data_IF_355241492443
#
_entry.id   IF_355241492443
#
_cell.length_a   1.000
_cell.length_b   1.000
_cell.length_c   1.000
_cell.angle_alpha   90.00
_cell.angle_beta   90.00
_cell.angle_gamma   90.00
#
_symmetry.space_group_name_H-M   'P 1'
#
loop_
_entity.id
_entity.type
_entity.pdbx_description
1 polymer ?
#
# COMPACT_ATOMS: atom_id res chain seq x y z
N UNK A 1 1.21 -15.98 -24.05
CA UNK A 1 1.06 -14.95 -24.30
C UNK A 1 0.18 -15.24 -22.01
N UNK A 2 1.12 -15.37 -21.68
CA UNK A 2 0.63 -15.48 -20.04
C UNK A 2 -0.59 -14.39 -19.69
N UNK A 3 -1.54 -15.06 -19.13
CA UNK A 3 -2.53 -14.23 -18.63
C UNK A 3 -2.38 -13.40 -17.33
N UNK A 4 -2.87 -12.13 -17.51
CA UNK A 4 -2.61 -10.78 -16.55
C UNK A 4 -2.69 -11.78 -15.08
N UNK A 5 -3.71 -12.76 -14.62
CA UNK A 5 -4.06 -13.11 -13.41
C UNK A 5 -3.22 -14.33 -13.15
N UNK A 6 -2.09 -14.96 -13.95
CA UNK A 6 -1.19 -15.41 -13.52
C UNK A 6 -0.28 -14.72 -13.66
N UNK A 7 0.41 -13.81 -13.93
CA UNK A 7 1.13 -12.91 -13.21
C UNK A 7 1.06 -12.50 -12.17
N UNK A 8 -0.10 -12.16 -11.78
CA UNK A 8 -0.37 -11.78 -10.09
C UNK A 8 -0.15 -12.51 -8.99
N UNK A 9 -0.85 -14.45 -9.55
CA UNK A 9 -0.71 -15.27 -9.17
C UNK A 9 0.81 -15.81 -8.67
N UNK A 10 1.66 -15.58 -9.72
CA UNK A 10 3.20 -15.67 -9.40
C UNK A 10 3.68 -14.90 -8.57
N UNK A 11 3.32 -13.16 -8.82
CA UNK A 11 4.02 -12.28 -7.90
C UNK A 11 3.54 -12.41 -6.40
N UNK A 12 2.05 -12.98 -6.06
CA UNK A 12 1.69 -13.06 -5.12
C UNK A 12 2.62 -13.90 -4.08
N UNK A 13 3.26 -15.26 -4.82
CA UNK A 13 4.04 -15.89 -4.01
C UNK A 13 5.35 -15.94 -4.24
N UNK A 14 5.77 -14.57 -4.96
CA UNK A 14 7.07 -14.23 -4.79
C UNK A 14 7.11 -12.91 -4.21
N UNK A 15 6.02 -12.53 -3.62
CA UNK A 15 6.04 -11.54 -2.66
C UNK A 15 5.94 -12.17 -1.17
N UNK A 16 5.35 -13.30 -1.13
CA UNK A 16 5.10 -13.88 -0.13
C UNK A 16 6.81 -14.52 0.33
N UNK A 17 7.22 -15.53 -0.61
CA UNK A 17 8.05 -16.16 -0.04
C UNK A 17 9.51 -14.72 0.42
N UNK A 18 9.28 -13.21 -0.39
CA UNK A 18 9.97 -12.43 0.41
C UNK A 18 10.00 -11.75 2.04
N UNK A 19 8.55 -11.77 1.83
CA UNK A 19 8.02 -11.57 3.07
C UNK A 19 8.50 -12.69 4.59
N UNK A 20 9.03 -13.84 4.44
CA UNK A 20 9.26 -15.40 5.09
C UNK A 20 8.12 -15.72 4.82
N UNK A 21 7.19 -15.95 3.83
CA UNK A 21 5.92 -16.96 3.92
C UNK A 21 4.98 -16.94 4.59
N UNK A 22 4.87 -15.58 5.30
CA UNK A 22 3.35 -15.35 6.43
C UNK A 22 3.44 -13.58 6.11
N UNK A 23 2.09 -13.05 5.78
CA UNK A 23 1.99 -11.97 5.53
C UNK A 23 0.50 -11.61 5.27
N UNK A 24 0.25 -9.83 6.01
CA UNK A 24 -1.01 -9.35 5.69
C UNK A 24 -1.36 -9.21 4.13
N UNK A 25 -2.55 -9.15 3.71
CA UNK A 25 -2.59 -9.12 2.37
C UNK A 25 -2.12 -7.13 1.62
N UNK A 26 -2.33 -5.98 2.82
CA UNK A 26 -1.66 -4.82 2.67
C UNK A 26 -0.11 -5.04 2.09
N UNK A 27 1.05 -5.74 2.83
CA UNK A 27 2.41 -6.47 3.09
C UNK A 27 2.51 -6.62 1.28
N UNK A 28 1.69 -7.78 1.40
CA UNK A 28 2.13 -8.72 -0.08
C UNK A 28 1.83 -7.70 -0.87
N UNK A 29 0.68 -6.67 -0.98
CA UNK A 29 0.67 -5.89 -2.64
C UNK A 29 2.00 -4.56 -2.18
N UNK A 30 2.42 -4.00 -1.48
CA UNK A 30 3.15 -3.55 -1.31
C UNK A 30 4.82 -3.86 -1.81
N UNK A 31 4.75 -5.22 -1.46
CA UNK A 31 5.90 -6.11 -2.00
C UNK A 31 6.07 -5.96 -3.31
N UNK A 32 5.06 -6.66 -3.90
CA UNK A 32 4.53 -6.61 -5.43
C UNK A 32 5.28 -5.75 -6.06
N UNK A 33 4.42 -4.88 -5.65
CA UNK A 33 4.66 -3.23 -6.37
C UNK A 33 6.04 -2.68 -6.16
N UNK A 34 6.93 -2.90 -4.79
CA UNK A 34 7.83 -1.96 -4.50
C UNK A 34 9.02 -3.32 -5.55
N UNK A 35 9.18 -4.44 -5.70
CA UNK A 35 9.82 -5.41 -6.73
C UNK A 35 9.55 -5.53 -8.05
N UNK A 36 8.54 -5.05 -7.97
CA UNK A 36 7.89 -5.03 -9.76
C UNK A 36 7.78 -6.97 -10.13
N UNK A 37 7.37 -7.42 -9.73
CA UNK A 37 7.35 -8.65 -9.56
C UNK A 37 6.53 -8.90 -10.92
N UNK A 38 6.92 -9.88 -11.52
CA UNK A 38 5.97 -9.85 -13.12
C UNK A 38 6.35 -8.95 -13.59
N UNK A 39 6.67 -7.77 -13.78
CA UNK A 39 6.28 -7.01 -14.21
C UNK A 39 5.19 -6.01 -13.43
N UNK A 40 4.62 -6.05 -12.32
CA UNK A 40 3.87 -5.33 -12.12
C UNK A 40 4.13 -4.13 -11.16
N UNK A 41 4.16 -3.04 -11.85
CA UNK A 41 4.09 -1.76 -10.70
C UNK A 41 3.19 -1.13 -10.37
N UNK A 42 3.89 -0.50 -9.23
CA UNK A 42 2.83 0.42 -8.82
C UNK A 42 1.36 1.17 -9.28
N UNK A 43 1.45 1.69 -10.25
CA UNK A 43 0.06 1.79 -10.73
C UNK A 43 -0.63 0.43 -11.23
N UNK A 44 -0.07 -0.18 -11.43
CA UNK A 44 -1.02 -1.72 -11.58
C UNK A 44 -1.51 -2.14 -9.95
N UNK A 45 -1.13 -2.07 -9.53
CA UNK A 45 -1.39 -2.13 -8.08
C UNK A 45 -2.50 -1.34 -7.39
N UNK A 46 -2.62 0.29 -7.11
CA UNK A 46 -2.94 0.72 -6.83
C UNK A 46 -3.74 1.86 -7.57
N UNK A 47 -4.14 1.54 -9.00
CA UNK A 47 -5.34 2.17 -9.75
C UNK A 47 -6.43 1.62 -9.68
N UNK A 48 -7.38 2.68 -9.54
CA UNK A 48 -8.52 2.75 -9.69
C UNK A 48 -9.16 2.86 -10.75
N UNK A 49 -10.57 2.19 -11.42
CA UNK A 49 -11.37 2.28 -12.24
C UNK A 49 -12.87 3.30 -11.92
N UNK A 50 -13.02 3.67 -12.91
CA UNK A 50 -14.87 3.66 -12.60
C UNK A 50 -15.67 2.69 -12.84
N UNK A 51 -16.81 2.45 -11.95
CA UNK A 51 -17.89 1.47 -12.62
C UNK A 51 -18.63 1.81 -12.33
N UNK A 52 -20.25 1.28 -12.72
CA UNK A 52 -21.25 1.56 -12.66
C UNK A 52 -21.96 2.11 -10.78
N UNK A 53 -21.48 1.44 -9.86
CA UNK A 53 -21.55 1.73 -8.52
C UNK A 53 -20.41 2.59 -7.94
N UNK A 54 -19.41 3.06 -8.49
CA UNK A 54 -18.61 3.32 -7.69
C UNK A 54 -17.18 3.26 -8.40
N UNK A 55 -15.89 3.73 -7.49
CA UNK A 55 -14.39 3.40 -8.20
C UNK A 55 -14.38 1.45 -7.52
N UNK A 56 -13.36 1.36 -8.34
CA UNK A 56 -13.08 -0.58 -8.10
C UNK A 56 -11.78 -0.29 -8.32
N UNK A 57 -11.19 -1.52 -7.49
CA UNK A 57 -9.50 -1.46 -8.11
C UNK A 57 -9.65 -2.77 -8.75
N UNK A 58 -9.09 -2.66 -10.61
CA UNK A 58 -9.00 -3.90 -11.26
C UNK A 58 -7.67 -4.77 -10.52
N UNK A 59 -6.44 -4.44 -10.26
CA UNK A 59 -6.17 -5.67 -9.36
C UNK A 59 -6.32 -6.27 -8.41
N UNK A 60 -7.19 -5.29 -7.54
CA UNK A 60 -7.50 -6.49 -6.53
C UNK A 60 -8.49 -7.32 -6.82
N UNK A 61 -9.25 -7.20 -7.66
CA UNK A 61 -10.13 -8.57 -9.03
C UNK A 61 -8.90 -9.63 -8.85
N UNK A 62 -8.40 -9.31 -10.10
CA UNK A 62 -7.14 -10.67 -9.80
C UNK A 62 -6.38 -11.26 -9.29
N UNK A 63 -6.16 -10.07 -7.72
CA UNK A 63 -5.70 -10.44 -6.93
C UNK A 63 -6.35 -11.67 -5.89
N UNK A 64 -7.75 -11.03 -5.62
CA UNK A 64 -8.58 -12.06 -4.86
C UNK A 64 -8.92 -13.28 -5.58
N UNK A 65 -9.33 -13.52 -6.55
CA UNK A 65 -9.22 -14.73 -7.68
C UNK A 65 -7.60 -15.38 -7.47
N UNK A 66 -7.00 -14.73 -7.76
CA UNK A 66 -5.21 -15.99 -7.70
C UNK A 66 -5.26 -16.17 -5.98
N UNK A 67 -5.55 -15.28 -4.92
CA UNK A 67 -5.36 -16.11 -4.05
C UNK A 67 -6.12 -16.96 -3.85
N UNK A 68 -7.46 -17.50 -4.43
CA UNK A 68 -8.55 -18.57 -4.22
C UNK A 68 -7.99 -19.66 -5.40
N UNK A 69 -7.33 -19.12 -6.35
CA UNK A 69 -6.06 -20.41 -7.26
C UNK A 69 -5.58 -20.92 -6.82
N UNK A 70 -4.64 -20.00 -5.85
CA UNK A 70 -3.23 -20.77 -4.92
C UNK A 70 -3.98 -21.68 -4.28
N UNK A 71 -4.98 -21.51 -3.55
CA UNK A 71 -5.15 -21.74 -2.58
C UNK A 71 -5.59 -23.70 -3.51
N UNK A 72 -6.60 -23.40 -4.27
CA UNK A 72 -6.58 -24.49 -4.77
C UNK A 72 -6.03 -26.03 -5.29
N UNK A 73 -4.69 -25.15 -5.70
CA UNK A 73 -2.97 -25.85 -6.18
C UNK A 73 -2.63 -26.21 -4.86
N UNK A 74 -2.72 -25.90 -3.38
CA UNK A 74 -2.09 -26.05 -2.51
C UNK A 74 -1.23 -25.13 -1.91
N UNK A 75 -0.96 -24.07 -2.58
CA UNK A 75 0.86 -22.85 -2.20
C UNK A 75 0.01 -22.42 -1.19
N UNK A 76 -1.12 -21.90 -0.86
CA UNK A 76 -1.22 -21.01 0.11
C UNK A 76 -2.10 -22.11 1.06
N UNK A 77 -1.84 -21.90 2.67
CA UNK A 77 -3.06 -22.42 3.34
C UNK A 77 -4.32 -21.82 3.31
N UNK A 78 -5.10 -22.39 4.25
CA UNK A 78 -6.77 -22.13 3.99
C UNK A 78 -6.90 -20.51 4.24
N UNK A 79 -7.37 -19.67 3.00
CA UNK A 79 -7.46 -18.43 3.21
C UNK A 79 -8.42 -18.05 4.79
N UNK A 80 -8.52 -16.95 5.27
CA UNK A 80 -9.52 -17.23 6.83
C UNK A 80 -9.44 -15.20 6.55
N UNK A 81 -10.71 -14.81 7.46
CA UNK A 81 -11.01 -13.27 7.52
C UNK A 81 -10.01 -12.76 8.12
N UNK A 82 -8.79 -11.44 7.79
CA UNK A 82 -8.73 -10.69 8.80
C UNK A 82 -7.03 -11.54 9.01
N UNK A 83 -6.87 -12.61 8.92
CA UNK A 83 -5.36 -13.33 9.18
C UNK A 83 -4.99 -13.28 7.83
N UNK A 84 -3.26 -13.25 8.57
CA UNK A 84 -2.54 -13.38 7.41
C UNK A 84 -1.91 -14.65 6.67
N UNK A 85 -1.88 -14.48 4.85
CA UNK A 85 -2.41 -15.45 4.31
C UNK A 85 -0.28 -16.41 4.55
N UNK A 86 -0.46 -17.38 4.60
CA UNK A 86 0.66 -18.73 4.75
C UNK A 86 0.93 -19.52 3.38
N UNK A 87 2.24 -19.08 3.10
CA UNK A 87 2.34 -20.26 2.05
C UNK A 87 2.90 -21.46 2.87
N UNK A 88 2.13 -23.12 2.04
CA UNK A 88 2.61 -24.38 1.96
C UNK A 88 4.05 -24.14 1.94
N UNK A 89 4.47 -25.32 1.96
CA UNK A 89 5.86 -25.87 2.11
C UNK A 89 5.87 -25.98 -0.17
N UNK A 90 5.24 -26.66 -0.36
CA UNK A 90 4.92 -26.04 -1.97
C UNK A 90 5.00 -24.91 -2.77
N UNK A 91 3.99 -24.01 -1.91
CA UNK A 91 4.05 -22.64 -2.22
C UNK A 91 5.63 -21.88 -1.82
N UNK A 92 6.73 -22.45 -0.92
CA UNK A 92 7.95 -22.31 -0.72
C UNK A 92 8.42 -22.46 -1.75
N UNK A 93 8.74 -23.71 -2.12
CA UNK A 93 9.42 -24.17 -2.68
C UNK A 93 9.30 -24.93 -4.65
N UNK A 94 8.46 -24.85 -4.73
CA UNK A 94 7.77 -24.57 -6.38
C UNK A 94 9.00 -23.93 -7.37
N UNK A 95 9.04 -24.71 -8.50
CA UNK A 95 9.41 -23.25 -9.29
C UNK A 95 8.05 -22.75 -10.44
N UNK A 96 7.84 -21.43 -10.60
CA UNK A 96 7.21 -20.60 -10.60
C UNK A 96 7.42 -20.54 -12.57
N UNK A 97 8.79 -20.94 -12.84
CA UNK A 97 8.84 -21.08 -14.14
C UNK A 97 7.42 -21.59 -15.22
N UNK A 98 7.47 -23.02 -14.74
CA UNK A 98 6.29 -23.63 -15.43
C UNK A 98 4.85 -23.38 -14.90
N UNK A 99 4.69 -22.28 -14.02
CA UNK A 99 3.92 -22.19 -13.18
C UNK A 99 2.37 -21.54 -14.43
N UNK A 100 1.10 -21.89 -14.10
CA UNK A 100 0.60 -22.99 -13.66
C UNK A 100 0.88 -24.09 -14.85
N UNK A 101 1.33 -25.20 -14.47
CA UNK A 101 1.42 -26.40 -15.14
C UNK A 101 0.29 -27.29 -16.02
N UNK A 102 -0.04 -27.70 -16.53
CA UNK A 102 -1.18 -28.20 -17.49
C UNK A 102 -2.25 -29.16 -16.47
N UNK A 103 -1.69 -29.78 -15.15
CA UNK A 103 -2.36 -30.25 -14.27
C UNK A 103 -3.16 -29.11 -13.31
N UNK A 104 -2.18 -28.33 -12.99
CA UNK A 104 -2.74 -26.93 -12.13
C UNK A 104 -3.94 -26.31 -13.02
N UNK A 105 -3.61 -26.10 -13.74
CA UNK A 105 -4.83 -25.44 -14.77
C UNK A 105 -5.87 -26.34 -15.00
N UNK A 106 -5.91 -27.42 -14.56
CA UNK A 106 -7.03 -28.27 -14.76
C UNK A 106 -7.55 -28.54 -13.49
N UNK A 107 -7.13 -28.54 -12.18
CA UNK A 107 -7.33 -27.94 -11.26
C UNK A 107 -8.00 -26.89 -10.33
N UNK A 108 -7.08 -25.54 -11.15
CA UNK A 108 -7.98 -23.79 -11.01
C UNK A 108 -9.38 -23.57 -11.61
N UNK A 109 -9.28 -24.78 -13.13
CA UNK A 109 -10.71 -24.72 -13.80
C UNK A 109 -11.88 -25.55 -13.27
N UNK A 110 -11.84 -26.40 -12.47
CA UNK A 110 -12.37 -27.43 -12.00
C UNK A 110 -12.94 -26.93 -10.69
N UNK A 111 -12.01 -26.51 -9.77
CA UNK A 111 -12.55 -25.42 -8.70
C UNK A 111 -13.42 -24.08 -8.75
N UNK A 112 -12.98 -23.40 -9.64
CA UNK A 112 -14.16 -22.32 -10.61
C UNK A 112 -15.37 -22.98 -10.87
N UNK A 113 -15.33 -23.80 -12.19
CA UNK A 113 -16.66 -24.59 -12.63
C UNK A 113 -17.32 -24.90 -11.21
N UNK A 114 -16.82 -25.76 -10.11
CA UNK A 114 -17.36 -26.04 -8.91
C UNK A 114 -18.45 -24.76 -8.07
N UNK A 115 -17.24 -23.75 -7.78
CA UNK A 115 -17.56 -22.77 -7.50
C UNK A 115 -18.56 -21.68 -7.76
N UNK A 116 -18.70 -21.70 -8.97
CA UNK A 116 -19.78 -21.16 -10.63
C UNK A 116 -21.05 -21.74 -10.57
N UNK A 117 -21.27 -22.98 -10.21
CA UNK A 117 -22.09 -24.05 -10.16
C UNK A 117 -23.20 -23.59 -9.21
N UNK A 118 -22.33 -23.85 -7.60
CA UNK A 118 -22.47 -23.02 -6.29
C UNK A 118 -23.26 -21.96 -6.40
N UNK A 119 -22.91 -20.84 -6.95
CA UNK A 119 -23.16 -19.51 -7.15
C UNK A 119 -24.60 -19.81 -7.64
N UNK A 120 -24.50 -19.96 -9.34
CA UNK A 120 -25.54 -19.98 -10.05
C UNK A 120 -26.90 -20.91 -9.19
N UNK A 121 -26.53 -21.45 -8.32
CA UNK A 121 -27.69 -22.69 -7.41
C UNK A 121 -28.01 -21.94 -6.41
N UNK A 122 -27.44 -20.96 -5.90
CA UNK A 122 -27.48 -19.93 -4.50
C UNK A 122 -28.37 -18.75 -5.20
N UNK A 123 -28.37 -18.37 -6.71
CA UNK A 123 -29.14 -17.34 -6.94
C UNK A 123 -30.49 -17.53 -7.56
N UNK A 124 -30.75 -19.05 -7.98
CA UNK A 124 -31.98 -19.38 -8.01
C UNK A 124 -32.75 -19.45 -6.73
N UNK A 125 -32.14 -19.59 -5.81
CA UNK A 125 -33.42 -19.30 -4.78
C UNK A 125 -33.07 -18.23 -3.61
N UNK A 126 -32.02 -16.84 -3.95
CA UNK A 126 -32.14 -15.76 -3.50
C UNK A 126 -31.27 -14.76 -3.88
N UNK A 127 -31.54 -13.41 -4.48
CA UNK A 127 -31.24 -12.06 -4.89
C UNK A 127 -30.19 -11.90 -4.16
N UNK A 128 -28.94 -11.73 -3.83
CA UNK A 128 -27.88 -11.81 -2.76
C UNK A 128 -26.41 -11.98 -4.06
N UNK A 129 -25.90 -10.78 -4.62
CA UNK A 129 -24.45 -11.60 -4.62
C UNK A 129 -23.37 -11.45 -3.59
N UNK A 130 -23.09 -12.52 -3.66
CA UNK A 130 -22.05 -12.71 -2.56
C UNK A 130 -20.77 -12.62 -3.14
N UNK A 131 -19.98 -11.34 -3.11
CA UNK A 131 -18.54 -11.21 -2.93
C UNK A 131 -18.38 -11.33 -1.40
N UNK A 132 -17.47 -12.24 -1.85
CA UNK A 132 -16.48 -12.88 -0.50
C UNK A 132 -16.77 -11.23 0.61
N UNK A 133 -16.86 -11.33 2.11
CA UNK A 133 -16.85 -9.77 3.13
C UNK A 133 -15.82 -9.20 3.01
N UNK A 134 -14.56 -10.22 3.33
CA UNK A 134 -13.38 -9.75 3.19
C UNK A 134 -13.15 -9.42 2.35
N UNK A 135 -13.06 -9.59 0.74
CA UNK A 135 -12.80 -9.27 -0.86
C UNK A 135 -13.26 -7.82 -0.33
N UNK A 136 -14.63 -7.77 -0.02
CA UNK A 136 -15.03 -6.38 -0.28
C UNK A 136 -14.80 -5.26 0.43
N UNK A 137 -14.06 -5.54 1.97
CA UNK A 137 -13.76 -4.56 3.20
C UNK A 137 -12.35 -4.07 2.59
N UNK A 138 -11.42 -5.07 1.53
CA UNK A 138 -10.04 -4.47 1.37
C UNK A 138 -10.36 -3.51 -0.22
N UNK A 139 -11.01 -4.20 -0.76
CA UNK A 139 -11.38 -2.87 -1.81
C UNK A 139 -12.43 -1.61 -1.66
N UNK A 140 -12.93 -1.54 -0.31
CA UNK A 140 -13.68 -0.21 0.02
C UNK A 140 -12.34 0.33 0.97
N UNK A 141 -12.02 -0.32 1.81
CA UNK A 141 -10.25 0.12 2.29
C UNK A 141 -9.59 0.89 1.24
N UNK A 142 -9.21 0.11 -0.25
CA UNK A 142 -8.40 1.05 -1.17
C UNK A 142 -9.76 2.38 -1.77
N UNK A 143 -10.96 2.14 -1.77
CA UNK A 143 -11.47 3.35 -2.81
C UNK A 143 -11.55 4.42 -1.38
N UNK A 144 -11.70 4.52 -0.43
CA UNK A 144 -11.40 5.82 0.55
C UNK A 144 -10.04 6.68 0.55
N UNK A 145 -8.87 5.82 0.91
CA UNK A 145 -7.96 6.13 0.87
C UNK A 145 -7.32 6.51 -0.68
N UNK A 146 -7.70 5.51 -2.20
CA UNK A 146 -7.77 6.85 -3.78
C UNK A 146 -8.58 7.77 -3.63
N UNK A 147 -9.66 8.15 -2.70
CA UNK A 147 -10.07 9.13 -2.86
C UNK A 147 -9.37 10.42 -1.83
N UNK A 148 -9.09 9.96 -0.58
CA UNK A 148 -7.65 11.01 0.45
C UNK A 148 -6.98 11.72 -0.72
N UNK A 149 -6.42 10.45 -1.64
CA UNK A 149 -5.38 11.13 -2.17
C UNK A 149 -5.38 11.93 -3.51
N UNK A 150 -6.83 11.75 -4.23
CA UNK A 150 -7.29 12.50 -4.81
C UNK A 150 -7.20 14.03 -4.38
N UNK A 151 -8.18 14.06 -3.19
CA UNK A 151 -8.18 15.54 -2.66
C UNK A 151 -7.37 16.39 -1.68
N UNK A 152 -6.00 15.24 -1.49
CA UNK A 152 -4.40 15.74 -1.19
C UNK A 152 -4.14 16.02 -2.38
N UNK A 153 -3.73 15.59 -3.72
CA UNK A 153 -3.40 15.94 -5.05
C UNK A 153 -4.23 17.45 -5.72
N UNK A 154 -5.29 17.30 -4.88
CA UNK A 154 -5.88 19.12 -5.43
C UNK A 154 -5.68 19.77 -4.74
N UNK A 155 -4.85 19.87 -3.24
CA UNK A 155 -4.30 20.92 -2.17
C UNK A 155 -3.53 22.09 -3.26
N UNK A 156 -3.66 22.96 -3.23
CA UNK A 156 -2.61 24.27 -3.12
C UNK A 156 -1.38 23.78 -2.39
N UNK A 157 -0.21 24.16 -2.75
CA UNK A 157 0.78 23.78 -2.24
C UNK A 157 1.09 24.32 -0.64
N UNK A 158 1.26 25.07 -0.36
CA UNK A 158 1.20 26.26 1.17
C UNK A 158 -0.06 24.87 2.14
N UNK A 159 -1.48 24.38 1.50
CA UNK A 159 -2.41 23.32 2.04
C UNK A 159 -1.54 22.59 2.36
N UNK A 160 -0.98 21.49 1.58
CA UNK A 160 -0.33 20.74 1.41
C UNK A 160 0.51 20.39 2.48
N UNK A 161 1.65 21.50 2.53
CA UNK A 161 2.74 22.09 3.73
C UNK A 161 2.20 21.97 5.44
N UNK A 162 1.35 23.20 5.44
CA UNK A 162 0.78 23.00 6.20
C UNK A 162 0.13 21.73 7.13
N UNK A 163 -1.48 21.13 5.64
CA UNK A 163 -1.63 19.43 6.22
C UNK A 163 -0.50 18.51 6.36
N UNK A 164 0.41 18.45 5.79
CA UNK A 164 1.83 17.41 6.45
C UNK A 164 2.42 17.91 8.16
N UNK A 165 2.44 19.53 8.08
CA UNK A 165 3.25 19.96 9.37
C UNK A 165 2.38 19.10 10.41
N UNK A 166 1.12 19.24 10.86
CA UNK A 166 -0.41 19.01 11.35
C UNK A 166 -0.37 17.64 11.48
N UNK A 167 0.18 17.02 10.30
CA UNK A 167 0.98 15.25 10.37
C UNK A 167 1.78 14.79 11.23
N UNK A 168 3.03 15.47 10.60
CA UNK A 168 4.45 15.34 11.75
C UNK A 168 3.95 15.67 12.69
N UNK A 169 3.44 16.76 13.52
CA UNK A 169 3.19 16.84 14.41
C UNK A 169 2.24 16.02 15.74
N UNK A 170 1.28 15.59 15.19
CA UNK A 170 0.47 14.51 15.39
C UNK A 170 1.50 13.17 15.71
N UNK A 171 2.54 12.84 15.06
CA UNK A 171 3.79 11.88 14.90
C UNK A 171 4.27 12.20 16.17
N UNK A 172 4.31 13.57 16.67
CA UNK A 172 5.16 13.84 18.20
C UNK A 172 6.65 15.06 17.98
N UNK A 173 6.72 15.14 16.70
CA UNK A 173 7.40 16.05 16.29
C UNK A 173 7.02 17.54 16.82
N UNK A 174 8.17 18.62 17.66
CA UNK A 174 7.67 19.78 17.77
C UNK A 174 8.41 20.75 17.16
N UNK A 175 7.62 21.43 16.43
CA UNK A 175 7.91 22.40 15.17
C UNK A 175 8.50 23.34 15.60
N UNK A 176 9.76 24.13 15.73
CA UNK A 176 10.47 24.61 15.90
C UNK A 176 9.62 25.92 15.64
N UNK A 177 9.66 27.19 15.88
CA UNK A 177 8.58 28.10 15.62
C UNK A 177 9.47 29.42 14.55
N UNK A 178 10.60 29.68 15.30
CA UNK A 178 11.98 30.67 14.43
C UNK A 178 12.72 29.72 13.78
N UNK A 179 13.13 28.56 13.36
CA UNK A 179 13.72 27.61 12.41
C UNK A 179 12.56 27.17 11.50
N UNK A 180 11.59 26.54 12.02
CA UNK A 180 10.33 25.78 11.54
C UNK A 180 9.38 26.52 10.16
N UNK A 181 9.45 28.22 10.15
CA UNK A 181 9.18 28.42 9.26
C UNK A 181 10.15 29.34 8.38
N UNK A 182 11.12 28.77 7.89
CA UNK A 182 11.78 29.39 7.12
C UNK A 182 11.04 29.79 5.85
N UNK A 183 10.17 31.32 5.91
CA UNK A 183 9.76 31.54 4.31
C UNK A 183 10.77 31.45 3.08
N UNK A 184 9.85 31.10 2.46
CA UNK A 184 10.31 30.65 0.82
C UNK A 184 11.48 31.45 0.78
N UNK A 185 12.38 31.65 0.35
CA UNK A 185 13.40 32.24 0.11
C UNK A 185 15.18 31.44 -0.53
N UNK A 186 14.95 30.19 -0.13
CA UNK A 186 16.20 29.98 -0.87
C UNK A 186 16.89 28.23 -0.56
N UNK A 187 16.21 27.54 0.47
CA UNK A 187 16.92 26.71 1.49
C UNK A 187 16.05 25.28 1.57
N UNK A 188 14.98 25.06 1.03
CA UNK A 188 14.44 23.30 0.34
C UNK A 188 14.35 22.70 1.51
N UNK A 189 13.63 23.26 2.75
CA UNK A 189 12.61 22.28 3.97
C UNK A 189 11.57 23.07 4.42
N UNK A 190 10.93 22.20 4.58
CA UNK A 190 9.01 23.16 4.78
C UNK A 190 8.89 22.66 6.29
N UNK A 191 9.48 22.37 7.47
CA UNK A 191 9.88 22.83 8.85
C UNK A 191 10.88 21.42 9.22
N UNK A 192 11.70 22.26 10.30
CA UNK A 192 12.56 21.74 11.19
C UNK A 192 11.72 21.94 12.78
N UNK A 193 12.36 20.80 13.22
CA UNK A 193 11.49 20.75 14.71
C UNK A 193 12.66 19.66 15.40
N UNK A 194 12.17 18.89 16.41
CA UNK A 194 12.66 17.90 16.96
C UNK A 194 11.37 16.81 17.68
N UNK A 195 11.92 15.26 17.57
CA UNK A 195 11.15 14.87 18.04
C UNK A 195 12.22 14.20 19.15
N UNK A 196 11.61 14.01 20.85
CA UNK A 196 11.96 13.54 21.81
C UNK A 196 11.66 11.98 21.69
N UNK A 197 12.13 10.88 22.01
CA UNK A 197 12.17 9.77 21.92
C UNK A 197 11.63 9.41 23.50
N UNK A 198 10.84 8.24 23.76
CA UNK A 198 10.43 7.86 25.42
C UNK A 198 11.82 7.54 26.37
N UNK A 199 13.03 7.41 25.51
CA UNK A 199 13.85 7.23 26.15
C UNK A 199 14.70 8.57 26.38
N UNK A 200 13.51 9.56 26.42
CA UNK A 200 14.39 11.26 26.84
C UNK A 200 15.48 12.15 25.88
N UNK A 201 15.76 11.30 24.45
CA UNK A 201 16.77 11.13 23.53
C UNK A 201 16.10 12.47 22.35
N UNK A 202 16.54 13.60 22.30
CA UNK A 202 15.81 15.21 21.70
C UNK A 202 16.80 15.19 20.09
N UNK A 203 16.10 14.76 18.99
CA UNK A 203 16.78 14.68 17.84
C UNK A 203 16.19 15.44 17.34
N UNK A 204 16.71 16.22 16.17
CA UNK A 204 16.60 17.32 14.79
C UNK A 204 15.93 16.94 13.69
N UNK A 205 15.22 16.92 13.40
CA UNK A 205 14.08 16.63 12.25
C UNK A 205 14.21 17.71 11.21
N UNK A 206 14.49 17.35 10.09
CA UNK A 206 13.73 18.07 8.56
C UNK A 206 12.98 17.30 8.65
N UNK A 207 11.96 18.42 7.57
CA UNK A 207 10.72 18.08 7.13
C UNK A 207 10.96 18.45 5.45
N UNK A 208 10.45 17.70 4.78
CA UNK A 208 10.07 18.22 2.80
C UNK A 208 8.92 17.76 2.86
N UNK A 209 8.23 18.04 2.30
CA UNK A 209 6.50 17.67 1.96
C UNK A 209 6.58 18.26 0.63
N UNK A 210 6.51 17.24 -0.47
CA UNK A 210 6.63 17.71 -1.92
C UNK A 210 4.84 16.99 -2.77
N UNK A 211 4.39 17.75 -2.81
CA UNK A 211 2.85 17.19 -3.93
C UNK A 211 3.06 17.11 -5.47
N UNK A 212 3.31 15.82 -5.47
CA UNK A 212 3.20 15.37 -6.76
C UNK A 212 1.74 14.86 -7.07
N UNK A 213 1.25 14.89 -8.57
CA UNK A 213 0.00 14.93 -8.87
C UNK A 213 0.33 13.72 -10.31
N UNK A 214 1.12 13.14 -10.66
CA UNK A 214 1.82 12.31 -11.19
C UNK A 214 3.91 11.88 -11.12
N UNK A 215 3.85 10.70 -11.54
CA UNK A 215 5.47 10.34 -11.51
C UNK A 215 5.75 10.03 -10.36
N UNK A 216 6.98 9.21 -10.04
CA UNK A 216 7.70 8.57 -9.06
C UNK A 216 8.60 9.76 -8.25
N UNK A 217 8.83 9.94 -7.09
CA UNK A 217 9.75 10.92 -6.63
C UNK A 217 11.76 10.05 -6.51
N UNK A 218 12.56 10.36 -7.52
CA UNK A 218 13.67 10.16 -7.90
C UNK A 218 14.38 10.34 -6.68
N UNK A 219 16.16 9.81 -7.22
CA UNK A 219 16.90 9.34 -5.89
C UNK A 219 17.51 10.69 -6.05
N UNK A 220 17.77 11.81 -7.06
CA UNK A 220 18.06 13.06 -6.99
C UNK A 220 17.34 13.86 -6.24
N UNK A 221 15.88 13.87 -6.03
CA UNK A 221 15.04 14.75 -5.05
C UNK A 221 15.61 14.16 -3.51
N UNK A 222 15.37 12.95 -3.49
CA UNK A 222 16.32 12.26 -1.97
C UNK A 222 17.71 13.08 -1.76
N UNK A 223 18.53 12.96 -2.81
CA UNK A 223 19.98 13.29 -2.56
C UNK A 223 19.80 14.63 -2.25
N UNK A 224 19.40 15.63 -2.89
CA UNK A 224 19.12 17.31 -2.65
C UNK A 224 18.47 17.58 -1.32
N UNK A 225 17.44 16.51 -0.24
CA UNK A 225 16.91 17.15 0.36
C UNK A 225 17.89 16.64 1.87
N UNK A 226 19.09 15.95 1.27
CA UNK A 226 19.83 14.97 2.30
C UNK A 226 20.89 15.80 2.17
N UNK A 227 21.54 16.71 1.43
CA UNK A 227 22.24 18.07 0.82
C UNK A 227 21.51 19.47 1.84
N UNK A 228 20.45 19.73 1.88
CA UNK A 228 19.76 20.31 2.83
C UNK A 228 19.66 20.37 4.61
N UNK A 229 19.35 19.37 4.40
CA UNK A 229 19.29 18.29 6.11
C UNK A 229 21.01 18.28 6.75
N UNK A 230 21.71 18.59 5.64
CA UNK A 230 23.01 18.59 6.50
C UNK A 230 23.76 20.47 6.54
N UNK A 231 23.02 20.82 6.13
CA UNK A 231 23.38 22.81 6.30
C UNK A 231 22.36 22.60 7.66
N UNK A 232 21.20 22.18 8.25
CA UNK A 232 20.84 22.16 9.29
C UNK A 232 20.96 20.97 10.25
N UNK A 233 22.25 20.65 10.50
CA UNK A 233 22.38 19.64 11.15
C UNK A 233 21.53 18.58 11.76
N UNK A 234 20.65 18.47 10.56
CA UNK A 234 19.49 17.31 10.99
C UNK A 234 19.69 16.20 11.26
N UNK A 235 19.51 15.04 12.21
CA UNK A 235 20.05 14.20 12.50
C UNK A 235 19.12 12.62 11.71
N UNK A 236 18.15 13.08 11.36
CA UNK A 236 17.42 12.53 10.10
C UNK A 236 16.14 13.67 9.47
N UNK A 237 16.00 13.19 8.57
CA UNK A 237 14.66 13.77 7.52
C UNK A 237 13.93 12.95 7.16
N UNK A 238 12.34 13.72 7.32
CA UNK A 238 11.32 12.74 7.23
C UNK A 238 10.64 13.94 5.90
N UNK A 239 10.80 12.85 4.59
CA UNK A 239 9.87 13.35 3.13
C UNK A 239 8.83 12.79 3.14
N UNK A 240 8.13 13.53 2.76
CA UNK A 240 6.55 13.45 2.63
C UNK A 240 5.89 13.25 0.91
N UNK A 241 5.16 12.65 0.51
CA UNK A 241 4.95 13.06 -1.27
C UNK A 241 2.83 11.87 -0.96
N UNK A 242 2.44 12.89 -2.24
CA UNK A 242 1.25 12.52 -2.78
C UNK A 242 1.41 10.97 -3.57
N UNK A 243 2.77 10.72 -4.05
CA UNK A 243 2.89 9.82 -5.25
C UNK A 243 4.01 8.88 -4.12
N UNK A 244 4.76 7.88 -4.89
CA UNK A 244 5.72 6.68 -4.37
C UNK A 244 6.83 7.21 -4.92
N UNK A 245 7.81 6.33 -4.30
CA UNK A 245 9.03 6.95 -4.49
C UNK A 245 9.73 5.34 -5.45
N UNK A 246 10.54 5.93 -6.01
CA UNK A 246 11.65 4.40 -7.14
C UNK A 246 11.94 3.83 -5.91
N UNK A 247 12.70 2.77 -6.55
CA UNK A 247 13.56 2.23 -5.55
C UNK A 247 14.85 2.68 -5.56
N UNK A 248 15.46 3.46 -6.40
CA UNK A 248 16.82 4.58 -6.08
C UNK A 248 16.75 5.38 -5.03
N UNK A 249 15.48 5.82 -5.14
CA UNK A 249 14.87 7.12 -4.17
C UNK A 249 15.16 5.95 -2.29
N UNK A 250 14.40 4.87 -2.33
CA UNK A 250 14.33 4.36 -1.14
C UNK A 250 15.61 3.69 -0.65
N UNK A 251 16.56 3.16 -1.88
CA UNK A 251 18.04 2.77 -1.18
C UNK A 251 18.44 4.34 -0.93
N UNK A 252 18.50 5.11 -1.18
CA UNK A 252 19.33 6.75 -1.20
C UNK A 252 18.80 6.91 0.39
N UNK A 253 17.67 7.00 0.37
CA UNK A 253 17.19 7.42 1.48
C UNK A 253 17.58 6.88 2.95
N UNK A 254 18.14 5.76 2.47
CA UNK A 254 18.61 4.28 3.88
C UNK A 254 20.43 4.70 3.94
N UNK A 255 21.19 5.06 2.67
CA UNK A 255 22.39 5.36 2.49
C UNK A 255 23.28 6.69 3.56
N UNK A 256 24.55 6.52 4.00
CA UNK A 256 24.96 7.06 4.34
C UNK A 256 24.87 7.78 5.87
N UNK A 257 25.27 8.85 6.55
CA UNK A 257 25.38 8.88 8.42
C UNK A 257 23.37 9.86 8.27
N UNK A 258 23.04 10.27 7.99
CA UNK A 258 21.64 11.02 7.72
C UNK A 258 20.30 10.16 7.32
N UNK A 259 19.50 9.68 7.85
CA UNK A 259 18.73 8.92 7.22
C UNK A 259 17.06 9.94 6.56
N UNK A 260 16.62 9.08 5.94
CA UNK A 260 15.37 10.00 5.39
C UNK A 260 14.27 8.83 5.51
N UNK A 261 13.40 9.61 6.53
CA UNK A 261 12.11 8.23 6.68
C UNK A 261 11.14 8.65 5.59
N UNK A 262 10.65 7.79 4.62
CA UNK A 262 10.31 8.42 3.26
C UNK A 262 8.40 7.72 3.86
N UNK A 263 7.61 9.21 3.65
CA UNK A 263 6.07 8.81 3.50
C UNK A 263 5.63 9.37 2.07
N UNK A 264 5.10 8.41 1.39
CA UNK A 264 4.56 7.66 0.09
C UNK A 264 2.83 8.06 0.48
N UNK A 265 2.18 8.49 -0.39
CA UNK A 265 0.83 8.43 -0.75
C UNK A 265 0.01 7.41 -0.32
N UNK A 266 0.48 6.01 0.34
CA UNK A 266 -0.18 4.91 0.91
C UNK A 266 0.06 5.19 2.31
N UNK A 267 1.59 5.26 3.08
CA UNK A 267 1.65 5.56 4.40
C UNK A 267 1.31 6.57 4.61
N UNK A 268 0.95 7.64 3.88
CA UNK A 268 -0.26 8.96 4.04
C UNK A 268 -1.31 8.61 4.24
N UNK A 269 -2.16 7.91 3.77
CA UNK A 269 -3.45 7.24 4.00
C UNK A 269 -3.34 6.95 5.25
N UNK A 270 -2.44 5.97 5.72
CA UNK A 270 -2.48 4.89 6.67
C UNK A 270 -1.91 6.09 7.78
N UNK A 271 -1.39 7.18 7.27
CA UNK A 271 -1.37 7.82 9.33
C UNK A 271 -2.34 8.79 8.91
N UNK A 272 -3.06 9.56 7.95
CA UNK A 272 -4.87 9.58 8.24
C UNK A 272 -5.57 9.14 9.23
N UNK A 273 -5.44 7.43 8.54
CA UNK A 273 -6.52 6.71 9.46
C UNK A 273 -5.47 6.89 10.83
N UNK A 274 -4.73 6.32 11.10
CA UNK A 274 -4.20 6.46 12.29
C UNK A 274 -4.19 7.53 13.59
N UNK A 275 -3.75 8.68 12.82
CA UNK A 275 -4.28 10.24 13.69
C UNK A 275 -5.55 10.42 13.38
N UNK A 276 -6.89 9.94 12.62
CA UNK A 276 -8.33 10.06 12.29
C UNK A 276 -7.94 11.54 11.69
N UNK A 277 -7.15 12.33 11.04
CA UNK A 277 -6.82 13.64 10.58
C UNK A 277 -7.92 13.77 9.58
N UNK A 278 -8.92 14.99 10.29
CA UNK A 278 -10.11 15.36 9.07
C UNK A 278 -11.20 14.10 8.53
N UNK A 279 -10.76 12.83 8.84
CA UNK A 279 -11.56 11.94 8.18
C UNK A 279 -12.92 11.60 9.87
N UNK A 280 -13.96 10.42 9.64
CA UNK A 280 -14.86 10.36 10.17
C UNK A 280 -14.51 8.59 9.91
N UNK A 281 -14.57 7.52 11.14
CA UNK A 281 -14.49 6.67 10.56
C UNK A 281 -16.51 6.05 11.01
N UNK A 282 -16.72 4.71 9.90
CA UNK A 282 -17.78 4.39 9.23
C UNK A 282 -18.27 3.06 9.67
N UNK A 283 -18.40 2.59 11.15
CA UNK A 283 -18.83 1.29 11.30
C UNK A 283 -20.05 0.61 10.46
N UNK A 284 -19.96 -0.31 10.17
CA UNK A 284 -20.78 -1.28 9.80
C UNK A 284 -21.24 -2.85 9.57
N UNK A 285 -22.08 -3.35 9.61
CA UNK A 285 -22.31 -4.89 9.95
C UNK A 285 -22.53 -5.84 9.08
N UNK A 286 -21.96 -6.87 9.00
CA UNK A 286 -21.71 -8.08 7.91
C UNK A 286 -22.25 -9.26 8.31
N UNK A 287 -23.43 -9.80 7.62
CA UNK A 287 -23.71 -11.08 7.93
C UNK A 287 -23.42 -12.19 7.86
N UNK A 288 -22.78 -12.90 8.82
CA UNK A 288 -22.15 -14.52 8.54
C UNK A 288 -22.96 -15.75 8.15
N UNK A 289 -22.71 -16.56 8.21
CA UNK A 289 -22.61 -17.95 7.90
C UNK A 289 -24.22 -18.73 8.29
N UNK A 290 -24.53 -18.41 9.90
CA UNK A 290 -26.10 -18.45 10.02
C UNK A 290 -26.96 -17.87 9.76
N UNK A 291 -26.99 -16.75 8.85
CA UNK A 291 -28.64 -16.45 8.43
C UNK A 291 -28.33 -16.78 7.05
N UNK A 292 -27.59 -17.82 6.48
CA UNK A 292 -27.70 -18.51 5.30
C UNK A 292 -27.56 -19.65 5.04
#
# INVERSE_FOLDING_TARGET
>A
MESKRTLVEKSIIMALRDLGGVANRKSIRKTISDNEYCGIKYNDVYSTKMGKTGSYSPFMFDFNFGMKSLYSVGYVEKLERGKDITLTDLGRTDNLDNYPTAKQEKIIADFWKKKSQKNNERKTKEASGTNDAAEKEDTDDLNWKSELLKCLMEFEPAKFESFSRLLISKMGVVIDKEMGIVRSGDHGIDGFGYFTSDEFRTSRVAVQCKRYTQGAVSEPEIDKFKGVMDGFNAEYGIFITTSHFTNQAKKKATQGNNTVTLIDGQALADLVEKYKLHITPVITYTLDDYYY
#
